data_IF_889683601557
#
_entry.id   IF_889683601557
#
_cell.length_a   1.000
_cell.length_b   1.000
_cell.length_c   1.000
_cell.angle_alpha   90.00
_cell.angle_beta   90.00
_cell.angle_gamma   90.00
#
_symmetry.space_group_name_H-M   'P 1'
#
loop_
_entity.id
_entity.type
_entity.pdbx_description
1 polymer ?
#
# COMPACT_ATOMS: atom_id res chain seq x y z
N UNK A 1 7.56 -13.66 -32.33
CA UNK A 1 7.37 -12.62 -32.09
C UNK A 1 7.31 -12.60 -30.43
N UNK A 2 8.91 -11.68 -29.53
CA UNK A 2 8.63 -11.91 -28.49
C UNK A 2 7.47 -10.96 -27.69
N UNK A 3 6.56 -11.19 -27.26
CA UNK A 3 5.75 -9.77 -25.85
C UNK A 3 7.11 -9.48 -25.29
N UNK A 4 7.34 -8.25 -25.44
CA UNK A 4 8.22 -7.64 -24.42
C UNK A 4 7.40 -6.96 -23.38
N UNK A 5 7.61 -8.45 -22.09
CA UNK A 5 6.91 -8.27 -20.91
C UNK A 5 7.02 -6.88 -20.84
N UNK A 6 6.13 -5.68 -20.29
CA UNK A 6 6.02 -4.71 -19.59
C UNK A 6 6.30 -5.10 -18.24
N UNK A 7 7.16 -3.23 -17.88
CA UNK A 7 7.86 -3.49 -16.35
C UNK A 7 6.49 -4.15 -15.57
N UNK A 8 6.63 -4.79 -14.75
CA UNK A 8 5.51 -4.95 -13.80
C UNK A 8 5.01 -4.00 -12.72
N UNK A 9 3.27 -3.77 -12.77
CA UNK A 9 3.07 -2.62 -11.98
C UNK A 9 3.74 -2.56 -10.66
N UNK A 10 3.83 -1.41 -10.22
CA UNK A 10 4.19 -1.00 -8.74
C UNK A 10 3.09 -0.53 -7.87
N UNK A 11 3.10 -0.43 -6.29
CA UNK A 11 2.99 -0.39 -5.39
C UNK A 11 4.18 0.41 -4.87
N UNK A 12 3.82 1.96 -4.43
CA UNK A 12 5.04 2.80 -3.35
C UNK A 12 4.68 2.23 -2.09
N UNK A 13 6.15 2.27 -1.72
CA UNK A 13 6.67 1.64 -0.48
C UNK A 13 5.81 2.07 1.06
N UNK A 14 5.50 3.32 0.97
CA UNK A 14 4.47 4.10 1.34
C UNK A 14 3.11 3.76 1.56
N UNK A 15 2.53 2.45 0.92
CA UNK A 15 1.42 1.82 0.52
C UNK A 15 1.40 0.56 1.84
N UNK A 16 2.35 0.51 2.04
CA UNK A 16 2.79 -0.48 3.42
C UNK A 16 3.27 0.04 4.69
N UNK A 17 2.34 1.35 4.95
CA UNK A 17 3.15 1.95 6.43
C UNK A 17 1.64 1.73 7.48
N UNK A 18 2.11 1.12 7.94
CA UNK A 18 1.24 0.85 9.47
C UNK A 18 0.71 -1.28 9.54
N UNK A 19 1.30 -1.31 8.41
CA UNK A 19 0.95 -2.70 7.89
C UNK A 19 1.51 -3.65 9.23
N UNK A 20 3.46 -3.70 9.61
CA UNK A 20 4.08 -4.65 10.47
C UNK A 20 3.45 -4.13 11.83
N UNK A 21 3.05 -3.05 12.52
CA UNK A 21 2.41 -2.61 13.81
C UNK A 21 1.18 -3.40 13.70
N UNK A 22 0.15 -3.26 12.46
CA UNK A 22 -0.98 -3.73 12.42
C UNK A 22 -1.17 -5.36 12.60
N UNK A 23 0.09 -6.05 12.04
CA UNK A 23 -0.03 -7.26 12.19
C UNK A 23 0.75 -8.20 13.46
N UNK A 24 1.63 -7.27 14.06
CA UNK A 24 1.97 -7.44 15.46
C UNK A 24 1.54 -7.48 15.90
N UNK A 25 0.04 -6.24 16.12
CA UNK A 25 -1.23 -6.38 17.10
C UNK A 25 -2.37 -7.21 16.80
N UNK A 26 -2.41 -7.74 15.88
CA UNK A 26 -3.24 -9.01 16.10
C UNK A 26 -2.40 -10.22 16.19
N UNK A 27 -1.26 -10.54 16.64
CA UNK A 27 -0.68 -11.51 16.72
C UNK A 27 -0.24 -12.50 15.20
N UNK A 28 0.27 -11.86 14.58
CA UNK A 28 0.46 -12.29 12.92
C UNK A 28 1.68 -12.17 13.06
N UNK A 29 2.39 -13.70 12.97
CA UNK A 29 3.98 -13.71 12.41
C UNK A 29 4.37 -12.92 10.83
N UNK A 30 4.90 -11.79 10.95
CA UNK A 30 5.39 -10.81 9.78
C UNK A 30 5.88 -11.48 8.77
N UNK A 31 6.77 -12.65 9.14
CA UNK A 31 7.75 -13.75 8.27
C UNK A 31 7.31 -14.66 7.66
N UNK A 32 6.17 -14.87 8.24
CA UNK A 32 5.17 -15.90 7.36
C UNK A 32 4.43 -14.88 6.26
N UNK A 33 4.23 -13.67 6.32
CA UNK A 33 3.73 -12.79 5.31
C UNK A 33 4.37 -12.69 4.23
N UNK A 34 5.65 -11.33 4.89
CA UNK A 34 6.31 -10.66 3.95
C UNK A 34 7.56 -12.38 2.60
N UNK A 35 8.07 -13.18 3.78
CA UNK A 35 8.97 -14.07 3.10
C UNK A 35 8.74 -14.75 2.22
N UNK A 36 7.16 -15.44 1.79
CA UNK A 36 7.03 -15.88 0.72
C UNK A 36 6.97 -15.07 -0.41
N UNK A 37 6.80 -13.62 -0.51
CA UNK A 37 6.46 -12.63 -1.27
C UNK A 37 8.28 -12.28 -1.62
N UNK A 38 9.28 -12.45 -1.50
CA UNK A 38 10.64 -12.38 -1.15
C UNK A 38 10.29 -10.74 -0.65
N UNK A 39 10.03 -10.22 0.43
CA UNK A 39 10.05 -8.77 0.98
C UNK A 39 10.80 -9.24 2.66
N UNK A 40 11.87 -8.27 2.40
CA UNK A 40 12.01 -8.28 3.39
C UNK A 40 11.63 -7.16 4.78
N UNK A 41 10.77 -7.53 5.13
CA UNK A 41 10.09 -6.36 6.21
C UNK A 41 11.06 -5.87 6.74
N UNK A 42 12.42 -5.59 7.14
CA UNK A 42 12.80 -4.43 7.53
C UNK A 42 12.92 -2.92 6.39
N UNK A 43 12.78 -3.62 5.20
CA UNK A 43 13.14 -2.40 4.31
C UNK A 43 11.65 -1.40 4.12
N UNK A 44 10.46 -2.36 4.46
CA UNK A 44 9.16 -1.82 4.38
C UNK A 44 8.78 -0.74 5.70
N UNK A 45 9.81 0.61 5.33
CA UNK A 45 9.04 1.92 6.50
C UNK A 45 8.48 2.82 5.37
N UNK A 46 7.93 3.66 5.93
CA UNK A 46 7.01 4.36 5.41
C UNK A 46 7.68 5.91 4.79
N UNK A 47 9.19 5.96 5.24
CA UNK A 47 10.29 6.92 4.79
C UNK A 47 10.93 6.09 3.82
N UNK A 48 10.58 5.45 3.11
CA UNK A 48 11.77 4.52 2.05
C UNK A 48 10.84 4.94 0.34
N UNK A 49 12.15 5.48 -0.30
CA UNK A 49 11.40 5.92 -1.45
C UNK A 49 11.08 4.47 -2.22
N UNK A 50 10.66 4.87 -3.58
CA UNK A 50 10.45 3.63 -4.82
C UNK A 50 9.19 2.70 -4.26
N UNK A 51 9.29 1.42 -4.95
CA UNK A 51 8.10 0.30 -5.02
C UNK A 51 8.17 -0.78 -4.66
N UNK A 52 7.36 -1.52 -4.80
CA UNK A 52 7.05 -3.15 -5.02
C UNK A 52 6.20 -3.80 -5.82
N UNK A 53 6.56 -5.11 -6.55
CA UNK A 53 5.65 -4.85 -7.47
C UNK A 53 4.22 -5.57 -6.90
N UNK A 54 2.98 -4.85 -7.39
CA UNK A 54 1.59 -5.20 -7.06
C UNK A 54 1.34 -6.09 -7.12
N UNK A 55 1.82 -7.18 -8.04
CA UNK A 55 1.41 -8.46 -7.65
C UNK A 55 2.04 -8.86 -5.87
N UNK A 56 3.63 -8.80 -5.35
CA UNK A 56 3.72 -8.83 -4.09
C UNK A 56 3.48 -8.28 -3.30
N UNK A 57 2.50 -6.91 -3.69
CA UNK A 57 1.91 -6.19 -2.18
C UNK A 57 0.44 -6.76 -2.13
N UNK A 58 -0.38 -7.31 -3.31
CA UNK A 58 -1.89 -7.88 -3.39
C UNK A 58 -1.25 -9.33 -2.14
N UNK A 59 -0.34 -10.32 -2.64
CA UNK A 59 0.10 -11.54 -1.92
C UNK A 59 0.12 -11.48 -0.66
N UNK A 60 0.98 -10.16 0.13
CA UNK A 60 1.11 -9.41 1.01
C UNK A 60 -0.08 -9.74 1.67
N UNK A 61 -1.31 -8.69 1.23
CA UNK A 61 -2.30 -8.31 1.69
C UNK A 61 -3.42 -9.45 2.22
N UNK A 62 -3.14 -10.55 0.94
CA UNK A 62 -4.23 -11.63 1.13
C UNK A 62 -3.48 -12.55 2.19
N UNK A 63 -2.19 -13.00 2.28
CA UNK A 63 -1.84 -13.84 3.40
C UNK A 63 -2.35 -13.16 4.80
N UNK A 64 -1.78 -11.77 5.03
CA UNK A 64 -1.87 -11.01 6.00
C UNK A 64 -3.33 -10.85 6.82
N UNK A 65 -4.70 -11.38 5.38
CA UNK A 65 -6.06 -11.32 5.96
C UNK A 65 -6.48 -12.56 6.45
N UNK A 66 -5.58 -13.52 5.85
CA UNK A 66 -5.82 -15.20 6.07
C UNK A 66 -5.23 -15.72 7.56
N UNK A 67 -4.44 -14.82 7.43
CA UNK A 67 -3.52 -15.08 8.99
C UNK A 67 -3.47 -14.64 9.92
N UNK A 68 -4.54 -13.59 10.03
CA UNK A 68 -5.17 -12.58 11.14
C UNK A 68 -6.24 -13.50 11.45
N UNK A 69 -6.90 -14.35 10.62
CA UNK A 69 -8.32 -14.83 10.42
C UNK A 69 -9.44 -13.46 10.86
N UNK A 70 -9.37 -12.37 10.29
CA UNK A 70 -10.33 -11.51 10.40
C UNK A 70 -10.64 -11.11 8.63
N UNK A 71 -11.53 -11.71 8.09
CA UNK A 71 -12.31 -11.14 7.10
C UNK A 71 -12.76 -10.05 6.98
N UNK A 72 -12.03 -8.91 7.86
CA UNK A 72 -12.64 -7.30 8.12
C UNK A 72 -11.28 -6.67 8.10
N UNK A 73 -10.03 -7.42 7.57
CA UNK A 73 -8.77 -6.77 7.42
C UNK A 73 -8.38 -5.49 7.04
N UNK A 74 -8.78 -5.48 5.80
CA UNK A 74 -8.43 -4.37 4.97
C UNK A 74 -9.29 -3.23 5.47
N UNK A 75 -10.33 -2.96 5.84
CA UNK A 75 -10.95 -2.09 6.66
C UNK A 75 -10.47 -1.45 8.33
N UNK A 76 -9.68 -2.40 8.90
CA UNK A 76 -8.85 -2.50 10.42
C UNK A 76 -7.71 -1.71 9.49
N UNK A 77 -6.83 -1.79 8.64
CA UNK A 77 -6.07 -1.76 7.91
C UNK A 77 -6.14 0.05 7.31
N UNK A 78 -6.82 0.26 6.39
CA UNK A 78 -7.37 1.56 6.11
C UNK A 78 -7.45 2.35 7.26
N UNK A 79 -8.41 2.22 8.07
CA UNK A 79 -8.59 2.84 9.26
C UNK A 79 -7.24 3.35 10.49
N UNK A 80 -6.07 2.79 10.07
CA UNK A 80 -4.89 2.60 10.86
C UNK A 80 -4.03 3.54 9.83
N UNK A 81 -4.40 4.00 8.42
CA UNK A 81 -3.49 4.52 7.96
C UNK A 81 -3.85 6.63 7.53
N UNK A 82 -3.26 6.91 8.03
CA UNK A 82 -3.19 8.55 8.21
C UNK A 82 -2.89 8.95 6.72
N UNK A 83 -3.92 10.17 6.67
CA UNK A 83 -3.60 11.10 5.51
C UNK A 83 -1.78 11.23 4.77
N UNK A 84 -1.06 11.97 5.82
CA UNK A 84 0.07 11.77 5.49
C UNK A 84 0.95 10.55 5.62
N UNK A 85 0.46 8.98 5.74
CA UNK A 85 1.10 7.80 5.26
C UNK A 85 0.81 7.63 3.22
N UNK A 86 0.21 8.55 2.81
CA UNK A 86 0.01 8.10 1.34
C UNK A 86 1.15 8.27 0.27
N UNK A 87 2.58 9.06 1.08
CA UNK A 87 3.37 9.84 0.38
C UNK A 87 3.61 10.92 -0.63
N UNK A 88 3.56 11.12 -1.62
CA UNK A 88 3.29 12.56 -2.42
C UNK A 88 2.10 12.68 -2.58
N UNK A 89 1.08 11.65 -3.24
CA UNK A 89 -0.42 11.73 -3.15
C UNK A 89 -0.67 12.50 -2.06
N UNK A 90 -0.69 11.67 -0.75
CA UNK A 90 -0.96 12.79 0.68
C UNK A 90 -0.53 13.88 1.07
N UNK A 91 0.68 14.20 0.45
CA UNK A 91 1.11 15.60 0.89
C UNK A 91 0.55 16.65 -0.02
N UNK A 92 0.31 16.21 -1.35
CA UNK A 92 -0.54 16.80 -2.46
C UNK A 92 -2.05 17.20 -1.61
N UNK A 93 -2.49 16.32 -1.38
CA UNK A 93 -3.52 16.11 -0.76
C UNK A 93 -4.04 17.02 0.44
N UNK A 94 -3.36 17.16 1.32
CA UNK A 94 -3.03 17.89 2.48
C UNK A 94 -2.56 19.20 2.38
N UNK A 95 -2.24 19.47 1.40
CA UNK A 95 -1.59 20.75 0.86
C UNK A 95 -2.57 21.94 0.27
N UNK A 96 -3.73 20.69 -0.21
CA UNK A 96 -4.71 21.24 -1.44
C UNK A 96 -5.78 22.41 -0.32
N UNK A 97 -5.92 23.41 -1.11
CA UNK A 97 -6.63 24.47 -0.53
C UNK A 97 -8.67 24.21 0.16
N UNK A 98 -8.98 23.12 -0.19
CA UNK A 98 -10.37 22.60 0.31
C UNK A 98 -10.61 21.24 -0.15
N UNK A 99 -11.32 20.63 0.91
CA UNK A 99 -11.41 19.27 0.96
C UNK A 99 -11.95 18.23 -0.75
N UNK A 100 -12.60 19.21 -1.28
CA UNK A 100 -12.63 18.57 -3.06
C UNK A 100 -12.11 18.93 -3.49
N UNK A 101 -10.84 19.82 -3.87
CA UNK A 101 -9.51 19.85 -4.08
C UNK A 101 -8.86 18.71 -3.84
N UNK A 102 -8.51 18.25 -2.82
CA UNK A 102 -8.19 17.48 -2.26
C UNK A 102 -7.76 15.73 -2.90
N UNK A 103 -9.67 16.00 -2.91
CA UNK A 103 -10.03 14.36 -3.33
C UNK A 103 -9.53 14.35 -4.75
N UNK A 104 -10.03 15.38 -5.59
CA UNK A 104 -10.21 15.07 -6.86
C UNK A 104 -8.82 15.12 -7.09
N UNK A 105 -7.22 15.79 -6.79
CA UNK A 105 -6.04 15.33 -6.87
C UNK A 105 -5.48 14.17 -6.00
N UNK A 106 -6.35 13.44 -5.46
CA UNK A 106 -5.85 12.27 -4.95
C UNK A 106 -6.37 10.87 -6.00
N UNK A 107 -7.77 11.48 -6.54
CA UNK A 107 -7.85 10.18 -7.41
C UNK A 107 -7.02 10.82 -8.44
N UNK A 108 -6.88 11.71 -9.16
CA UNK A 108 -5.84 11.76 -10.27
C UNK A 108 -5.00 11.32 -10.32
N UNK A 109 -4.04 11.68 -8.93
CA UNK A 109 -2.61 11.41 -8.71
C UNK A 109 -2.24 9.42 -8.44
N UNK A 110 -3.78 9.02 -7.43
CA UNK A 110 -3.66 7.83 -7.61
C UNK A 110 -2.67 6.37 -8.52
N UNK A 111 -2.27 6.45 -9.56
CA UNK A 111 -0.93 5.89 -10.29
C UNK A 111 -0.18 5.90 -9.77
N UNK A 112 0.29 7.13 -9.24
CA UNK A 112 1.42 7.24 -8.49
C UNK A 112 1.86 6.61 -7.12
N UNK A 113 0.97 6.29 -6.85
CA UNK A 113 0.54 5.58 -5.20
C UNK A 113 0.37 4.09 -5.69
N UNK A 114 0.08 3.44 -6.67
CA UNK A 114 -0.51 2.41 -7.23
C UNK A 114 -0.90 2.20 -8.66
N UNK A 115 0.05 1.90 -9.50
CA UNK A 115 0.07 1.47 -10.73
C UNK A 115 -1.27 0.66 -11.69
N UNK A 116 -1.43 0.42 -12.45
CA UNK A 116 -2.42 -0.26 -13.05
C UNK A 116 -4.00 -0.27 -12.20
N UNK A 117 -4.30 0.91 -11.68
CA UNK A 117 -5.04 0.72 -10.68
C UNK A 117 -5.77 2.39 -11.04
N UNK A 118 -7.42 2.50 -10.56
CA UNK A 118 -7.68 4.07 -10.27
C UNK A 118 -8.77 4.07 -9.33
N UNK A 119 -8.57 5.51 -8.71
CA UNK A 119 -9.50 5.64 -8.09
C UNK A 119 -10.79 6.83 -8.61
N UNK A 120 -11.59 6.44 -8.30
CA UNK A 120 -13.03 7.27 -7.93
C UNK A 120 -13.60 8.01 -7.29
N UNK A 121 -14.40 9.70 -7.40
CA UNK A 121 -15.66 10.18 -6.58
C UNK A 121 -16.79 10.23 -7.29
#
# INVERSE_FOLDING_TARGET
MGFMAGREPQVALCATAGLLPLLKALGTDADRIFGPAGIDAANLNAGSEGGIALSCYVEVMERAAQHSGRADFGLIYGRSFPASSHGLVGDIALAAPSIGTALRQFTDLFPLHQEASEARL
#
